data_IF_013203561535
#
_entry.id   IF_013203561535
#
_cell.length_a   1.000
_cell.length_b   1.000
_cell.length_c   1.000
_cell.angle_alpha   90.00
_cell.angle_beta   90.00
_cell.angle_gamma   90.00
#
_symmetry.space_group_name_H-M   'P 1'
#
loop_
_entity.id
_entity.type
_entity.pdbx_description
1 polymer ?
#
# COMPACT_ATOMS: atom_id res chain seq x y z
N UNK A 1 -2.45 -43.12 11.99
CA UNK A 1 -2.18 -42.34 10.71
C UNK A 1 -1.21 -41.08 11.81
N UNK A 2 0.00 -40.60 11.11
CA UNK A 2 0.60 -39.67 11.59
C UNK A 2 0.05 -38.55 11.16
N UNK A 3 -0.26 -37.66 11.83
CA UNK A 3 -0.86 -36.34 11.57
C UNK A 3 0.55 -35.43 10.66
N UNK A 4 0.00 -34.98 9.46
CA UNK A 4 1.64 -34.49 8.72
C UNK A 4 1.37 -32.86 9.22
N UNK A 5 2.25 -32.26 10.12
CA UNK A 5 2.37 -30.92 10.19
C UNK A 5 2.52 -30.38 9.18
N UNK A 6 2.12 -29.56 8.87
CA UNK A 6 2.23 -28.58 7.61
C UNK A 6 3.25 -27.68 8.05
N UNK A 7 4.18 -27.49 7.50
CA UNK A 7 5.15 -26.53 7.39
C UNK A 7 4.99 -24.56 7.93
N UNK A 8 5.55 -24.30 8.61
CA UNK A 8 4.89 -22.92 9.20
C UNK A 8 5.03 -22.15 8.00
N UNK A 9 3.57 -21.43 7.62
CA UNK A 9 3.89 -20.48 6.92
C UNK A 9 4.39 -19.25 6.99
N UNK A 10 5.18 -18.80 6.24
CA UNK A 10 6.10 -17.39 6.61
C UNK A 10 5.33 -16.43 5.70
N UNK A 11 5.27 -14.77 6.05
CA UNK A 11 5.07 -14.18 5.35
C UNK A 11 5.89 -13.86 4.15
N UNK A 12 7.29 -14.15 3.72
CA UNK A 12 8.09 -14.90 2.96
C UNK A 12 7.23 -14.96 1.72
N UNK A 13 6.98 -17.01 2.34
CA UNK A 13 6.20 -17.48 1.70
C UNK A 13 5.20 -17.26 0.46
N UNK A 14 4.09 -16.03 0.79
CA UNK A 14 3.22 -15.12 0.70
C UNK A 14 3.43 -14.63 -0.80
N UNK A 15 5.26 -14.39 -0.87
CA UNK A 15 5.63 -13.50 -1.80
C UNK A 15 5.51 -12.40 -1.17
N UNK A 16 5.05 -12.09 -0.15
CA UNK A 16 6.00 -10.54 1.05
C UNK A 16 7.18 -10.77 1.27
N UNK A 17 7.91 -9.60 0.80
CA UNK A 17 9.22 -9.20 1.21
C UNK A 17 9.02 -7.62 1.98
N UNK A 18 9.41 -8.01 3.66
CA UNK A 18 9.05 -6.84 4.15
C UNK A 18 10.34 -5.58 4.80
N UNK A 19 11.29 -6.60 4.10
CA UNK A 19 12.85 -6.02 3.95
C UNK A 19 12.84 -5.07 2.90
N UNK A 20 12.29 -5.25 1.55
CA UNK A 20 12.44 -4.45 0.16
C UNK A 20 11.42 -3.29 0.30
N UNK A 21 10.29 -3.40 1.29
CA UNK A 21 9.65 -2.40 1.43
C UNK A 21 10.64 -0.86 1.74
N UNK A 22 12.21 -0.80 2.55
CA UNK A 22 12.40 0.42 2.67
C UNK A 22 13.36 0.88 1.50
N UNK A 23 13.48 -0.45 -0.06
CA UNK A 23 14.15 0.08 -0.71
C UNK A 23 13.46 1.21 -2.15
N UNK A 24 12.05 0.49 -2.33
CA UNK A 24 11.00 0.68 -2.98
C UNK A 24 10.73 1.98 -2.17
N UNK A 25 10.44 2.29 -1.42
CA UNK A 25 10.35 3.85 -0.50
C UNK A 25 11.37 4.47 -0.69
N UNK A 26 12.64 4.48 -0.75
CA UNK A 26 14.01 5.40 -0.82
C UNK A 26 14.17 5.79 -2.37
N UNK A 27 13.69 4.61 -3.36
CA UNK A 27 13.20 5.11 -4.59
C UNK A 27 12.46 5.79 -5.31
N UNK A 28 11.09 5.76 -4.49
CA UNK A 28 9.79 6.06 -4.71
C UNK A 28 8.90 7.56 -4.03
N UNK A 29 9.51 7.19 -3.01
CA UNK A 29 8.79 8.28 -2.20
C UNK A 29 9.40 10.12 -2.82
N UNK A 30 10.22 10.50 -3.39
CA UNK A 30 10.03 11.82 -4.23
C UNK A 30 9.18 11.54 -5.20
N UNK A 31 8.59 10.95 -5.62
CA UNK A 31 7.98 11.01 -6.47
C UNK A 31 6.26 11.08 -6.21
N UNK A 32 6.00 10.40 -5.01
CA UNK A 32 4.92 10.31 -4.16
C UNK A 32 4.39 11.29 -3.25
N UNK A 33 5.64 11.92 -2.88
CA UNK A 33 5.78 13.39 -2.52
C UNK A 33 5.23 14.52 -3.06
N UNK A 34 5.58 14.79 -4.91
CA UNK A 34 5.28 15.29 -5.57
C UNK A 34 4.13 15.25 -6.50
N UNK A 35 3.15 14.16 -5.60
CA UNK A 35 1.94 14.27 -6.04
C UNK A 35 0.81 14.99 -5.09
N UNK A 36 1.40 15.46 -3.97
CA UNK A 36 0.68 16.54 -2.73
C UNK A 36 0.10 17.79 -3.21
N UNK A 37 -1.19 17.64 -2.95
CA UNK A 37 -2.17 18.70 -3.02
C UNK A 37 -2.16 19.20 -1.69
N UNK A 38 -3.06 20.13 -1.38
CA UNK A 38 -3.19 21.12 -0.84
C UNK A 38 -4.91 20.24 0.14
N UNK A 39 -4.61 19.85 1.77
CA UNK A 39 -5.22 19.06 1.58
C UNK A 39 -4.43 17.86 2.60
N UNK A 40 -3.76 17.37 1.29
CA UNK A 40 -2.71 16.15 1.82
C UNK A 40 -1.46 16.55 3.01
N UNK A 41 -1.79 15.95 4.04
CA UNK A 41 -1.43 15.71 5.60
C UNK A 41 -0.29 14.72 5.61
N UNK A 42 0.38 14.51 4.28
CA UNK A 42 1.73 13.58 4.03
C UNK A 42 0.98 11.99 4.61
N UNK A 43 2.14 11.06 4.71
CA UNK A 43 2.26 9.50 4.95
C UNK A 43 2.29 9.72 6.69
N UNK A 44 1.88 9.70 7.45
CA UNK A 44 2.54 9.24 9.04
C UNK A 44 3.19 7.49 8.59
N UNK A 45 4.18 7.71 9.68
CA UNK A 45 5.14 6.72 9.85
C UNK A 45 4.85 5.85 9.56
N UNK A 46 3.74 4.87 9.21
CA UNK A 46 3.39 3.62 8.75
C UNK A 46 1.98 3.98 7.82
N UNK A 47 2.43 3.38 6.52
CA UNK A 47 1.71 2.57 5.32
C UNK A 47 0.16 3.16 5.53
N UNK A 48 0.15 4.79 5.06
CA UNK A 48 -1.02 5.83 5.08
C UNK A 48 -0.69 6.71 4.72
N UNK A 49 -1.10 7.51 3.58
CA UNK A 49 -1.20 8.86 3.54
C UNK A 49 -3.01 10.01 4.13
N UNK A 50 -3.10 10.62 4.77
CA UNK A 50 -4.12 11.49 5.57
C UNK A 50 -4.27 12.31 4.49
N UNK A 51 -5.49 12.38 4.40
CA UNK A 51 -6.12 13.88 3.76
C UNK A 51 -7.48 14.94 4.49
N UNK A 52 -6.96 15.78 4.51
CA UNK A 52 -7.88 16.77 5.33
C UNK A 52 -9.38 16.94 4.76
N UNK A 53 -10.27 16.47 5.42
CA UNK A 53 -11.54 17.01 4.89
C UNK A 53 -12.34 18.34 5.49
N UNK A 54 -12.28 19.04 5.07
CA UNK A 54 -13.15 19.79 5.45
C UNK A 54 -14.32 20.62 5.15
N UNK A 55 -15.46 21.13 5.53
CA UNK A 55 -16.10 21.57 4.56
C UNK A 55 -17.62 20.85 3.90
N UNK A 56 -17.27 19.77 3.78
CA UNK A 56 -17.96 18.46 3.05
C UNK A 56 -18.57 17.72 3.97
N UNK A 57 -20.27 17.17 4.15
CA UNK A 57 -20.80 16.58 4.57
C UNK A 57 -21.55 15.47 3.30
N UNK A 58 -20.73 14.99 3.04
CA UNK A 58 -20.93 13.58 1.81
C UNK A 58 -20.34 12.63 1.78
N UNK A 59 -20.55 11.56 1.60
CA UNK A 59 -20.48 10.08 1.34
C UNK A 59 -19.58 9.81 0.27
N UNK A 60 -18.52 9.04 0.15
CA UNK A 60 -17.24 9.41 -0.32
C UNK A 60 -17.26 7.91 -1.40
N UNK A 61 -17.21 8.37 -2.64
CA UNK A 61 -17.36 7.82 -4.16
C UNK A 61 -15.90 6.65 -4.30
N UNK A 62 -15.83 5.64 -3.72
CA UNK A 62 -15.00 4.52 -3.76
C UNK A 62 -14.61 3.93 -5.20
N UNK A 63 -13.91 3.40 -5.78
CA UNK A 63 -14.09 2.50 -6.81
C UNK A 63 -12.34 1.72 -6.97
N UNK A 64 -12.23 0.31 -7.19
CA UNK A 64 -10.95 -0.22 -7.37
C UNK A 64 -10.89 -0.91 -8.82
N UNK A 65 -9.77 -0.18 -9.41
CA UNK A 65 -10.05 -1.14 -11.16
C UNK A 65 -8.40 -1.62 -10.76
N UNK A 66 -8.16 -3.15 -11.69
CA UNK A 66 -7.14 -3.99 -11.82
C UNK A 66 -6.83 -3.42 -13.13
N UNK A 67 -5.06 -3.43 -13.67
CA UNK A 67 -4.72 -3.40 -15.12
C UNK A 67 -5.37 -4.19 -16.11
N UNK A 68 -5.50 -5.24 -15.65
CA UNK A 68 -5.66 -6.96 -16.50
C UNK A 68 -4.57 -6.95 -17.02
N UNK A 69 -4.54 -7.70 -18.83
CA UNK A 69 -3.46 -8.29 -19.23
C UNK A 69 -2.68 -7.47 -19.80
N UNK A 70 -2.80 -6.05 -19.66
CA UNK A 70 -1.36 -5.41 -21.04
C UNK A 70 -0.15 -5.47 -20.04
N UNK A 71 0.31 -6.92 -20.59
CA UNK A 71 2.10 -7.06 -20.22
C UNK A 71 2.31 -7.46 -21.74
N UNK A 72 3.08 -6.53 -22.54
CA UNK A 72 3.87 -6.89 -23.57
C UNK A 72 4.96 -7.43 -23.17
#
# INVERSE_FOLDING_TARGET
MPRRLSPPRTYRSAGVDRDHKEAILAGLGARIRSTYVKGALGSGDGFGGLFRLSGYRAAGCSGSAGTGTLCW
#
